data_IF_230632705974
#
_entry.id   IF_230632705974
#
_cell.length_a   1.000
_cell.length_b   1.000
_cell.length_c   1.000
_cell.angle_alpha   90.00
_cell.angle_beta   90.00
_cell.angle_gamma   90.00
#
_symmetry.space_group_name_H-M   'P 1'
#
loop_
_entity.id
_entity.type
_entity.pdbx_description
1 polymer ?
#
# COMPACT_ATOMS: atom_id res chain seq x y z
N UNK A 1 -23.97 -27.15 -9.58
CA UNK A 1 -24.24 -25.59 -9.99
C UNK A 1 -23.98 -24.83 -8.74
N UNK A 2 -24.78 -25.48 -7.38
CA UNK A 2 -24.85 -24.38 -6.66
C UNK A 2 -23.66 -24.26 -5.79
N UNK A 3 -22.58 -25.16 -5.76
CA UNK A 3 -21.04 -24.42 -4.88
C UNK A 3 -20.73 -23.32 -5.80
N UNK A 4 -20.74 -23.84 -7.01
CA UNK A 4 -20.31 -22.15 -7.96
C UNK A 4 -20.67 -20.74 -7.58
N UNK A 5 -22.09 -20.69 -7.65
CA UNK A 5 -23.00 -19.46 -7.71
C UNK A 5 -23.09 -19.36 -5.99
N UNK A 6 -22.83 -19.83 -4.78
CA UNK A 6 -22.15 -19.59 -3.71
C UNK A 6 -20.81 -19.21 -3.83
N UNK A 7 -20.11 -19.48 -4.39
CA UNK A 7 -18.79 -18.47 -4.65
C UNK A 7 -18.99 -17.82 -5.30
N UNK A 8 -19.62 -17.64 -6.33
CA UNK A 8 -19.67 -15.68 -6.59
C UNK A 8 -20.41 -14.88 -6.07
N UNK A 9 -21.42 -15.29 -5.39
CA UNK A 9 -22.14 -14.08 -4.69
C UNK A 9 -21.35 -14.51 -3.38
N UNK A 10 -20.60 -14.52 -2.68
CA UNK A 10 -19.78 -14.89 -1.55
C UNK A 10 -18.56 -13.75 -2.15
N UNK A 11 -18.06 -13.64 -3.04
CA UNK A 11 -17.20 -12.86 -3.58
C UNK A 11 -17.47 -11.34 -3.87
N UNK A 12 -18.51 -11.57 -4.67
CA UNK A 12 -19.53 -10.16 -4.95
C UNK A 12 -19.71 -9.70 -3.76
N UNK A 13 -20.12 -10.01 -2.83
CA UNK A 13 -20.89 -9.46 -1.41
C UNK A 13 -18.87 -8.98 -1.13
N UNK A 14 -18.25 -9.70 -0.47
CA UNK A 14 -16.53 -9.11 0.22
C UNK A 14 -16.50 -7.71 -1.21
N UNK A 15 -16.12 -7.95 -2.56
CA UNK A 15 -16.33 -6.67 -2.89
C UNK A 15 -17.16 -5.63 -2.83
N UNK A 16 -18.77 -5.81 -2.75
CA UNK A 16 -19.25 -4.84 -2.29
C UNK A 16 -18.77 -3.98 -1.31
N UNK A 17 -18.76 -4.75 0.06
CA UNK A 17 -18.58 -4.79 1.43
C UNK A 17 -17.03 -3.85 1.74
N UNK A 18 -16.05 -4.57 0.79
CA UNK A 18 -15.05 -3.53 0.77
C UNK A 18 -14.97 -1.96 0.23
N UNK A 19 -15.42 -1.85 -1.27
CA UNK A 19 -16.18 -0.68 -1.90
C UNK A 19 -16.97 -0.20 -1.11
N UNK A 20 -18.22 -0.22 0.03
CA UNK A 20 -19.03 0.21 0.22
C UNK A 20 -18.15 0.92 1.36
N UNK A 21 -17.50 0.40 2.33
CA UNK A 21 -16.10 0.45 3.71
C UNK A 21 -15.16 1.65 3.18
N UNK A 22 -14.67 1.56 1.93
CA UNK A 22 -13.47 1.50 1.16
C UNK A 22 -14.03 3.47 0.40
N UNK A 23 -15.22 3.75 0.06
CA UNK A 23 -15.48 4.80 -0.57
C UNK A 23 -16.17 5.46 0.35
N UNK A 24 -16.42 5.10 2.15
CA UNK A 24 -17.45 6.05 3.05
C UNK A 24 -15.90 7.13 3.45
N UNK A 25 -14.82 7.08 3.65
CA UNK A 25 -13.39 7.84 3.83
C UNK A 25 -13.83 8.96 3.43
N UNK A 26 -14.11 8.88 1.65
CA UNK A 26 -14.30 10.28 1.15
C UNK A 26 -15.25 11.62 1.94
N UNK A 27 -16.61 10.64 2.90
CA UNK A 27 -17.51 11.72 3.49
C UNK A 27 -17.76 12.01 4.73
N UNK A 28 -16.00 11.43 5.50
CA UNK A 28 -15.29 11.93 6.59
C UNK A 28 -14.83 13.27 6.39
N UNK A 29 -14.54 14.21 7.66
CA UNK A 29 -13.45 14.85 7.81
C UNK A 29 -12.14 14.26 8.59
N UNK A 30 -11.28 15.00 7.75
CA UNK A 30 -9.56 14.59 8.22
C UNK A 30 -9.87 14.76 9.68
N UNK A 31 -10.64 15.77 10.48
CA UNK A 31 -10.11 16.32 11.97
C UNK A 31 -11.00 15.01 13.08
N UNK A 32 -10.17 15.10 13.91
CA UNK A 32 -10.29 13.68 15.00
C UNK A 32 -11.84 14.08 15.22
N UNK A 33 -12.69 12.71 15.39
CA UNK A 33 -14.02 12.97 16.18
C UNK A 33 -13.87 13.32 17.39
N UNK A 34 -14.44 14.45 17.77
CA UNK A 34 -14.97 15.29 18.85
C UNK A 34 -14.22 16.13 19.31
N UNK A 35 -12.78 16.54 18.48
CA UNK A 35 -11.98 17.82 18.64
C UNK A 35 -12.76 18.75 17.86
N UNK A 36 -12.04 20.16 18.33
CA UNK A 36 -12.67 21.32 17.35
C UNK A 36 -11.00 21.90 17.08
N UNK A 37 -10.52 23.00 15.94
CA UNK A 37 -10.24 23.88 15.40
C UNK A 37 -10.71 24.76 15.50
N UNK A 38 -10.17 26.25 16.19
CA UNK A 38 -10.88 27.00 16.65
C UNK A 38 -9.60 28.55 16.13
N UNK A 39 -9.94 29.58 15.65
CA UNK A 39 -9.55 30.92 15.46
C UNK A 39 -10.07 31.92 16.30
N UNK A 40 -9.42 32.82 15.96
CA UNK A 40 -10.11 34.27 16.41
C UNK A 40 -11.14 34.64 15.98
N UNK A 41 -12.10 35.08 15.80
CA UNK A 41 -13.23 35.82 15.14
C UNK A 41 -12.48 36.75 13.69
N UNK A 42 -11.96 37.40 14.22
CA UNK A 42 -11.21 38.24 13.55
C UNK A 42 -9.92 37.57 12.11
N UNK A 43 -9.76 36.67 12.51
CA UNK A 43 -9.09 36.24 11.73
C UNK A 43 -9.38 36.52 10.17
N UNK A 44 -9.02 36.04 9.26
CA UNK A 44 -9.29 36.69 7.71
C UNK A 44 -9.24 35.21 6.88
N UNK A 45 -8.24 33.86 7.70
CA UNK A 45 -8.46 32.68 6.93
C UNK A 45 -9.22 31.90 7.48
N UNK A 46 -10.08 31.41 6.47
CA UNK A 46 -11.64 30.53 6.91
C UNK A 46 -11.31 28.95 6.49
N UNK A 47 -9.73 28.98 6.02
CA UNK A 47 -10.20 27.19 5.25
C UNK A 47 -8.72 26.89 5.29
N UNK A 48 -8.58 25.58 5.58
CA UNK A 48 -6.93 25.42 5.67
C UNK A 48 -6.76 24.00 5.53
N UNK A 49 -5.82 23.25 4.04
CA UNK A 49 -5.56 22.03 4.06
C UNK A 49 -5.22 21.22 5.18
N UNK A 50 -5.24 19.67 5.02
CA UNK A 50 -4.62 19.18 5.53
C UNK A 50 -2.80 19.42 5.92
N UNK A 51 -2.33 19.36 5.29
CA UNK A 51 -1.30 19.95 4.65
C UNK A 51 -0.69 20.72 5.65
N UNK A 52 -1.47 22.24 5.48
CA UNK A 52 -1.43 23.65 6.03
C UNK A 52 -1.18 23.38 7.27
N UNK A 53 -1.80 22.90 8.09
CA UNK A 53 -2.74 22.48 9.21
C UNK A 53 -1.20 21.81 9.93
N UNK A 54 -0.85 20.79 9.85
CA UNK A 54 0.38 19.65 9.56
C UNK A 54 1.62 20.77 10.14
N UNK A 55 1.64 22.01 8.81
CA UNK A 55 2.86 22.54 8.73
C UNK A 55 2.81 24.11 10.03
N UNK A 56 1.84 24.22 10.24
CA UNK A 56 1.41 25.00 11.37
C UNK A 56 1.83 24.60 12.89
N UNK A 57 1.51 23.23 12.93
CA UNK A 57 1.45 22.54 14.22
C UNK A 57 3.64 22.16 13.99
N UNK A 58 3.92 21.67 13.55
CA UNK A 58 5.45 21.47 13.05
C UNK A 58 6.08 23.05 12.91
N UNK A 59 5.63 24.00 13.41
CA UNK A 59 6.15 25.60 13.10
C UNK A 59 6.92 25.67 12.47
N UNK A 60 6.97 24.83 10.82
CA UNK A 60 7.49 25.47 9.79
C UNK A 60 6.35 26.78 9.36
N UNK A 61 5.09 26.81 9.52
CA UNK A 61 4.26 28.36 9.38
C UNK A 61 4.26 28.52 10.60
N UNK A 62 4.85 30.07 10.60
CA UNK A 62 4.73 30.62 12.30
C UNK A 62 4.01 32.34 12.16
N UNK A 63 3.86 32.23 10.45
CA UNK A 63 3.12 33.65 10.58
C UNK A 63 1.73 33.42 9.16
N UNK A 64 0.56 34.25 9.53
CA UNK A 64 -0.90 34.23 8.78
C UNK A 64 -0.78 34.66 7.71
N UNK A 65 0.27 35.14 7.25
CA UNK A 65 0.68 36.05 5.97
C UNK A 65 0.90 35.02 4.82
N UNK A 66 1.50 33.84 5.05
CA UNK A 66 1.98 32.57 4.15
C UNK A 66 0.83 31.97 3.95
N UNK A 67 -0.33 32.00 4.56
CA UNK A 67 -1.70 31.43 4.40
C UNK A 67 -2.64 32.43 3.88
N UNK A 68 -2.41 33.66 3.44
CA UNK A 68 -3.37 34.81 2.82
C UNK A 68 -3.68 35.51 4.24
N UNK A 69 -3.39 35.32 5.21
CA UNK A 69 -3.97 36.15 6.17
C UNK A 69 -2.95 37.61 6.50
N UNK A 70 -3.31 37.49 7.80
CA UNK A 70 -2.45 39.28 8.41
C UNK A 70 -1.12 39.06 8.77
N UNK A 71 -0.13 39.94 8.73
CA UNK A 71 1.52 39.63 8.87
C UNK A 71 1.35 39.31 10.55
N UNK A 72 0.78 38.43 11.15
CA UNK A 72 0.22 38.35 12.96
C UNK A 72 0.94 37.58 12.88
N UNK A 73 1.94 37.22 13.91
CA UNK A 73 2.22 35.52 13.90
C UNK A 73 1.47 34.74 14.60
N UNK A 74 1.50 33.26 14.50
CA UNK A 74 0.28 32.31 14.92
C UNK A 74 0.82 31.84 16.57
N UNK A 75 -0.04 31.80 17.10
CA UNK A 75 -0.08 31.17 18.48
C UNK A 75 -0.99 29.73 18.47
N UNK A 76 -0.18 28.81 18.90
CA UNK A 76 -0.89 27.56 19.05
C UNK A 76 -1.11 27.43 20.03
N UNK A 77 -2.42 26.66 20.36
CA UNK A 77 -2.75 26.31 21.81
C UNK A 77 -3.31 24.99 21.25
N UNK A 78 -3.00 24.28 22.65
CA UNK A 78 -3.11 23.03 23.00
C UNK A 78 -3.87 23.35 24.79
N UNK A 79 -4.84 21.96 24.91
CA UNK A 79 -5.51 21.95 26.18
C UNK A 79 -4.43 22.04 27.44
N UNK A 80 -3.55 21.35 27.31
CA UNK A 80 -2.04 20.90 28.01
C UNK A 80 -1.73 22.55 28.05
N UNK A 81 -1.95 23.45 27.03
CA UNK A 81 -0.37 24.86 27.41
C UNK A 81 -1.76 25.68 28.48
N UNK A 82 -3.25 25.28 28.68
CA UNK A 82 -4.17 26.36 29.38
C UNK A 82 -3.62 26.67 30.76
N UNK A 83 -2.15 26.25 31.33
CA UNK A 83 -2.01 26.57 32.57
C UNK A 83 -0.97 27.56 32.37
N UNK A 84 -0.30 27.83 31.13
CA UNK A 84 0.42 28.93 31.03
C UNK A 84 -0.42 30.09 30.93
N UNK A 85 -1.74 29.81 30.85
CA UNK A 85 -2.61 31.40 30.54
C UNK A 85 -3.69 31.66 31.93
N UNK A 86 -4.03 30.55 32.62
CA UNK A 86 -4.94 30.84 33.58
C UNK A 86 -4.72 29.51 34.91
N UNK A 87 -4.73 30.29 36.15
CA UNK A 87 -4.49 29.86 37.54
C UNK A 87 -5.77 28.49 37.81
N UNK A 88 -5.36 27.65 38.52
CA UNK A 88 -6.33 26.24 38.80
C UNK A 88 -7.37 26.47 39.25
N UNK A 89 -7.67 28.05 39.87
CA UNK A 89 -8.68 28.28 40.46
C UNK A 89 -9.73 29.01 39.42
N UNK A 90 -8.89 29.29 38.33
CA UNK A 90 -10.02 29.94 37.67
C UNK A 90 -10.97 28.70 36.88
N UNK A 91 -9.78 27.83 36.26
CA UNK A 91 -10.06 26.40 35.90
C UNK A 91 -11.13 25.90 36.24
N UNK A 92 -11.20 25.10 37.38
CA UNK A 92 -11.73 24.81 38.56
C UNK A 92 -11.59 23.34 38.84
N UNK A 93 -11.37 22.51 39.81
CA UNK A 93 -11.08 21.25 40.33
C UNK A 93 -11.68 20.07 38.92
N UNK A 94 -13.03 20.32 38.74
CA UNK A 94 -13.43 19.47 37.69
C UNK A 94 -13.51 19.70 36.15
N UNK A 95 -12.52 21.13 35.44
CA UNK A 95 -12.50 21.74 34.43
C UNK A 95 -13.72 22.27 34.27
N UNK A 96 -14.48 22.73 35.05
CA UNK A 96 -15.77 23.76 34.66
C UNK A 96 -15.41 24.62 33.97
N UNK A 97 -14.68 25.67 34.57
CA UNK A 97 -14.52 27.30 34.15
C UNK A 97 -13.73 26.72 32.63
N UNK A 98 -13.05 25.69 32.39
CA UNK A 98 -12.78 25.50 30.86
C UNK A 98 -13.12 26.20 29.58
N UNK A 99 -14.07 25.45 29.61
CA UNK A 99 -14.92 26.00 28.18
C UNK A 99 -15.02 27.79 28.00
N UNK A 100 -15.04 28.26 29.34
CA UNK A 100 -15.08 29.63 29.39
C UNK A 100 -13.40 30.24 29.31
N UNK A 101 -12.63 29.62 29.76
CA UNK A 101 -11.19 30.55 29.85
C UNK A 101 -11.38 30.38 28.44
N UNK A 102 -11.16 29.08 27.86
CA UNK A 102 -10.68 28.66 26.10
C UNK A 102 -11.59 29.78 25.14
N UNK A 103 -12.68 29.77 25.52
CA UNK A 103 -13.40 30.95 24.85
C UNK A 103 -12.63 32.65 24.70
N UNK A 104 -12.56 32.93 26.04
CA UNK A 104 -12.09 34.19 26.43
C UNK A 104 -10.44 33.65 25.69
N UNK A 105 -9.48 32.97 25.92
CA UNK A 105 -7.95 33.16 25.40
C UNK A 105 -8.36 33.04 23.86
N UNK A 106 -9.51 32.41 23.18
CA UNK A 106 -9.57 32.51 21.37
C UNK A 106 -10.00 33.66 21.04
N UNK A 107 -10.62 34.67 21.58
CA UNK A 107 -11.05 36.07 21.57
C UNK A 107 -10.35 37.35 21.61
N UNK A 108 -8.84 36.93 22.80
CA UNK A 108 -7.79 37.99 23.18
C UNK A 108 -7.16 37.97 22.41
N UNK A 109 -6.82 36.49 21.78
CA UNK A 109 -5.59 36.56 20.63
C UNK A 109 -6.03 36.14 19.70
N UNK A 110 -5.85 37.73 18.60
CA UNK A 110 -5.83 37.41 17.13
C UNK A 110 -5.14 36.74 16.21
N UNK A 111 -4.17 36.13 16.45
CA UNK A 111 -3.28 35.20 15.90
C UNK A 111 -3.34 33.56 16.50
N UNK A 112 -4.24 33.56 17.46
CA UNK A 112 -4.29 31.87 18.08
C UNK A 112 -5.15 31.38 16.94
N UNK A 113 -4.25 29.98 17.14
CA UNK A 113 -5.03 28.33 16.41
C UNK A 113 -5.23 27.64 17.46
N UNK A 114 -6.31 27.28 17.81
CA UNK A 114 -6.78 26.36 19.45
C UNK A 114 -7.28 25.17 18.56
N UNK A 115 -6.59 24.04 19.10
CA UNK A 115 -7.16 22.35 19.39
C UNK A 115 -7.40 21.81 20.43
N UNK A 116 -8.88 21.76 20.47
CA UNK A 116 -9.15 20.96 22.13
C UNK A 116 -10.84 19.79 21.46
N UNK A 117 -10.68 19.58 22.80
CA UNK A 117 -12.13 18.51 22.61
C UNK A 117 -13.33 19.45 22.68
N UNK A 118 -14.49 19.19 21.73
CA UNK A 118 -15.74 19.83 21.76
C UNK A 118 -16.13 20.18 22.48
N UNK A 119 -16.06 18.91 23.36
CA UNK A 119 -16.93 18.88 25.20
C UNK A 119 -16.47 19.96 25.86
N UNK A 120 -15.47 20.64 25.55
CA UNK A 120 -14.98 21.65 26.13
C UNK A 120 -15.52 22.86 25.82
N UNK A 121 -16.37 22.94 24.42
CA UNK A 121 -16.55 24.16 23.49
C UNK A 121 -17.49 24.84 24.29
N UNK A 122 -17.71 26.38 25.12
CA UNK A 122 -18.58 27.27 25.39
C UNK A 122 -19.63 27.53 24.21
N UNK A 123 -21.00 27.50 25.23
CA UNK A 123 -21.75 28.01 24.17
C UNK A 123 -22.51 28.83 23.51
N UNK A 124 -21.42 29.82 24.06
CA UNK A 124 -21.45 31.40 23.72
C UNK A 124 -20.20 31.15 23.11
N UNK A 125 -19.28 30.39 22.61
CA UNK A 125 -18.12 30.89 21.97
C UNK A 125 -18.15 31.67 20.72
N UNK A 126 -16.88 32.91 21.58
CA UNK A 126 -16.79 33.79 20.77
C UNK A 126 -15.33 33.43 19.56
N UNK A 127 -14.86 32.63 19.84
CA UNK A 127 -14.25 32.20 18.94
C UNK A 127 -14.65 32.01 17.40
N UNK A 128 -14.01 31.53 16.17
CA UNK A 128 -14.54 30.85 15.03
C UNK A 128 -13.93 29.49 14.70
N UNK A 129 -14.82 28.49 14.55
CA UNK A 129 -14.64 27.46 14.10
C UNK A 129 -14.07 27.11 12.70
N UNK A 130 -12.66 26.15 12.52
CA UNK A 130 -11.93 26.36 10.98
C UNK A 130 -13.23 25.26 10.40
N UNK A 131 -13.89 25.83 9.51
CA UNK A 131 -14.25 24.34 8.51
C UNK A 131 -13.67 23.56 7.81
N UNK A 132 -13.29 21.79 7.78
CA UNK A 132 -12.82 21.31 6.89
C UNK A 132 -13.60 20.64 6.04
N UNK A 133 -13.50 20.68 5.06
CA UNK A 133 -13.65 20.08 4.10
C UNK A 133 -13.60 18.50 4.25
N UNK A 134 -14.41 17.60 3.45
CA UNK A 134 -14.06 16.27 3.66
C UNK A 134 -13.14 16.25 2.48
N UNK A 135 -12.66 15.13 3.35
CA UNK A 135 -11.50 14.38 2.27
C UNK A 135 -11.50 14.28 0.64
N UNK A 136 -10.81 15.07 -0.22
CA UNK A 136 -10.85 15.34 -1.64
C UNK A 136 -10.09 14.32 -2.33
N UNK A 137 -10.57 13.78 -3.01
CA UNK A 137 -10.12 12.13 -4.46
C UNK A 137 -8.39 12.93 -4.70
N UNK A 138 -8.25 14.03 -4.55
CA UNK A 138 -6.55 14.85 -4.66
C UNK A 138 -5.85 14.56 -4.10
N UNK A 139 -6.42 14.93 -2.89
CA UNK A 139 -5.44 15.05 -1.28
C UNK A 139 -5.08 13.14 -0.93
N UNK A 140 -6.08 12.58 -1.46
CA UNK A 140 -5.68 11.16 -0.88
C UNK A 140 -4.94 10.35 -1.85
N UNK A 141 -5.21 10.50 -3.44
CA UNK A 141 -4.25 10.06 -4.21
C UNK A 141 -2.67 10.53 -4.50
N UNK A 142 -3.02 12.17 -4.61
CA UNK A 142 -2.10 12.91 -4.31
C UNK A 142 -1.06 13.26 -3.38
N UNK A 143 -1.35 12.98 -2.11
CA UNK A 143 -0.71 12.66 -1.06
C UNK A 143 0.26 12.29 -0.82
N UNK A 144 1.61 12.95 -0.36
CA UNK A 144 2.95 12.13 -0.13
C UNK A 144 3.23 11.55 1.41
N UNK A 145 2.18 12.00 2.28
CA UNK A 145 2.39 11.44 3.74
C UNK A 145 1.38 10.88 4.14
N UNK A 146 1.63 9.39 4.59
CA UNK A 146 0.78 8.48 5.58
C UNK A 146 0.97 8.44 6.73
N UNK A 147 -0.10 9.91 7.45
CA UNK A 147 -0.05 9.31 9.00
C UNK A 147 -1.34 9.73 8.87
N UNK A 148 -2.02 8.23 9.62
CA UNK A 148 -3.40 8.40 9.71
C UNK A 148 -3.79 8.75 11.39
N UNK A 149 -3.03 8.25 12.05
CA UNK A 149 -2.71 8.73 13.38
C UNK A 149 -2.25 10.28 14.02
N UNK A 150 -2.27 10.71 12.95
CA UNK A 150 -1.37 12.50 13.21
C UNK A 150 -2.60 13.19 13.68
N UNK A 151 -2.44 13.89 15.15
CA UNK A 151 -3.23 15.05 15.51
C UNK A 151 -2.57 16.83 15.28
N UNK A 152 -3.30 17.22 15.23
CA UNK A 152 -4.82 17.35 14.71
C UNK A 152 -5.38 16.98 13.53
N UNK A 153 -4.74 16.92 12.44
CA UNK A 153 -5.18 16.41 11.34
C UNK A 153 -5.05 14.98 10.82
N UNK A 154 -5.30 14.18 10.60
CA UNK A 154 -4.40 12.88 9.76
C UNK A 154 -4.35 13.12 8.29
N UNK A 155 -3.20 12.93 7.94
CA UNK A 155 -2.47 12.81 6.80
C UNK A 155 -3.13 11.45 6.09
N UNK A 156 -3.62 11.44 5.11
CA UNK A 156 -3.96 9.91 4.38
C UNK A 156 -3.37 9.93 2.56
N UNK A 157 -2.51 10.73 2.46
CA UNK A 157 -1.80 10.63 1.15
C UNK A 157 -1.45 8.90 0.87
N UNK A 158 -1.67 8.57 0.20
CA UNK A 158 -1.69 6.53 -0.52
C UNK A 158 -0.59 6.98 -1.17
N UNK A 159 0.27 7.82 -2.28
CA UNK A 159 0.96 7.54 -3.09
C UNK A 159 2.17 6.93 -2.77
N UNK A 160 2.86 7.05 -1.55
CA UNK A 160 4.20 6.67 -1.18
C UNK A 160 3.61 4.81 -1.21
N UNK A 161 2.70 4.75 -0.71
CA UNK A 161 2.23 3.19 -0.59
C UNK A 161 1.66 2.40 -1.68
N UNK A 162 1.36 3.34 -2.82
CA UNK A 162 1.02 3.11 -4.17
C UNK A 162 2.35 2.56 -5.23
N UNK A 163 3.29 3.44 -4.56
CA UNK A 163 4.58 3.69 -5.48
C UNK A 163 5.41 2.31 -5.13
N UNK A 164 5.53 2.12 -3.29
CA UNK A 164 6.00 1.29 -2.62
C UNK A 164 5.97 0.27 -3.21
N UNK A 165 4.13 -0.13 -3.42
CA UNK A 165 3.71 -1.89 -3.81
C UNK A 165 3.50 -1.91 -4.93
N UNK A 166 4.55 -0.67 -6.20
CA UNK A 166 4.25 -1.14 -7.30
C UNK A 166 6.13 -1.38 -7.50
N UNK A 167 6.77 -0.85 -6.71
CA UNK A 167 8.21 -0.60 -6.82
C UNK A 167 8.93 -2.07 -6.12
N UNK A 168 8.59 -2.66 -5.59
CA UNK A 168 8.30 -4.26 -4.45
C UNK A 168 8.14 -5.06 -5.77
N UNK A 169 7.00 -5.11 -5.93
CA UNK A 169 6.50 -6.33 -7.34
C UNK A 169 6.79 -6.12 -8.24
N UNK A 170 6.90 -4.90 -9.34
CA UNK A 170 8.14 -4.89 -10.19
C UNK A 170 9.32 -5.36 -10.17
N UNK A 171 10.01 -5.47 -9.11
CA UNK A 171 11.40 -5.70 -8.78
C UNK A 171 11.51 -6.86 -8.85
N UNK A 172 10.24 -8.08 -8.06
CA UNK A 172 9.79 -9.13 -7.84
C UNK A 172 9.75 -9.93 -9.25
N UNK A 173 8.66 -9.24 -10.18
CA UNK A 173 8.64 -9.69 -11.14
C UNK A 173 9.81 -9.90 -12.05
N UNK A 174 10.20 -8.46 -11.88
CA UNK A 174 11.52 -8.54 -12.61
C UNK A 174 12.54 -9.49 -13.02
N UNK A 175 12.87 -9.81 -11.38
CA UNK A 175 13.40 -11.41 -11.50
C UNK A 175 12.84 -12.75 -11.65
N UNK A 176 11.62 -12.93 -11.34
CA UNK A 176 10.80 -14.28 -10.99
C UNK A 176 10.58 -14.60 -12.44
N UNK A 177 9.83 -14.06 -13.16
CA UNK A 177 9.31 -14.16 -14.77
C UNK A 177 10.66 -14.46 -15.11
N UNK A 178 12.13 -14.03 -15.28
CA UNK A 178 12.91 -14.40 -16.74
C UNK A 178 13.35 -16.03 -16.04
N UNK A 179 13.66 -15.93 -14.90
CA UNK A 179 14.43 -17.08 -13.92
C UNK A 179 13.36 -18.42 -14.08
N UNK A 180 11.99 -17.95 -13.27
CA UNK A 180 11.07 -18.99 -13.92
C UNK A 180 10.54 -19.78 -15.15
N UNK A 181 10.31 -19.12 -16.22
CA UNK A 181 10.14 -18.64 -17.33
C UNK A 181 11.58 -20.27 -17.91
N UNK A 182 12.51 -19.57 -17.69
CA UNK A 182 13.64 -20.05 -18.12
C UNK A 182 13.91 -21.66 -17.70
N UNK A 183 13.34 -21.50 -16.26
CA UNK A 183 13.94 -22.61 -15.34
C UNK A 183 12.62 -23.75 -16.17
N UNK A 184 11.58 -23.45 -16.17
CA UNK A 184 10.41 -24.04 -16.55
C UNK A 184 10.62 -25.11 -17.66
N UNK A 185 11.56 -24.14 -19.21
CA UNK A 185 11.45 -24.44 -20.71
C UNK A 185 12.98 -25.86 -20.08
N UNK A 186 13.93 -25.28 -19.41
CA UNK A 186 14.28 -26.19 -18.99
C UNK A 186 14.05 -27.46 -18.88
N UNK A 187 13.19 -27.43 -17.81
CA UNK A 187 12.30 -28.68 -16.93
C UNK A 187 11.70 -29.36 -17.97
N UNK A 188 10.96 -29.24 -18.87
CA UNK A 188 9.84 -29.58 -19.43
C UNK A 188 10.75 -30.06 -21.09
N UNK A 189 12.01 -29.58 -21.23
CA UNK A 189 12.28 -29.52 -22.93
C UNK A 189 13.86 -30.19 -22.58
N UNK A 190 14.25 -29.72 -21.73
CA UNK A 190 16.17 -29.75 -22.06
C UNK A 190 16.43 -31.15 -20.98
N UNK A 191 15.62 -30.78 -19.50
CA UNK A 191 15.89 -31.50 -18.54
C UNK A 191 15.53 -33.67 -18.99
N UNK A 192 17.02 -34.15 -18.57
CA UNK A 192 16.88 -35.04 -18.46
C UNK A 192 15.61 -36.01 -17.00
N UNK A 193 15.15 -36.62 -17.59
CA UNK A 193 14.02 -37.14 -16.31
C UNK A 193 14.55 -37.41 -14.80
N UNK A 194 15.79 -37.77 -14.65
CA UNK A 194 16.41 -37.72 -13.51
C UNK A 194 16.20 -36.54 -12.78
N UNK A 195 17.17 -35.56 -12.91
CA UNK A 195 16.90 -34.42 -13.04
C UNK A 195 15.77 -33.50 -12.33
N UNK A 196 14.66 -33.97 -13.43
CA UNK A 196 13.29 -33.71 -13.35
C UNK A 196 12.66 -34.22 -12.00
N UNK A 197 13.13 -35.54 -11.71
CA UNK A 197 12.03 -36.41 -10.52
C UNK A 197 13.01 -35.99 -9.74
N UNK A 198 13.98 -34.77 -9.58
CA UNK A 198 14.49 -34.43 -8.41
C UNK A 198 13.75 -33.29 -8.02
N UNK A 199 14.07 -32.25 -8.92
CA UNK A 199 13.76 -30.49 -9.26
C UNK A 199 12.30 -30.11 -8.96
N UNK A 200 11.30 -31.03 -9.89
CA UNK A 200 10.18 -30.97 -9.36
C UNK A 200 9.32 -30.98 -8.40
N UNK A 201 9.51 -32.16 -7.24
CA UNK A 201 9.00 -31.89 -5.81
C UNK A 201 10.19 -30.93 -5.15
N UNK A 202 11.23 -30.55 -5.14
CA UNK A 202 11.81 -29.25 -4.44
C UNK A 202 10.92 -28.24 -4.64
N UNK A 203 10.53 -27.87 -5.62
CA UNK A 203 9.84 -26.47 -6.40
C UNK A 203 8.77 -26.35 -5.54
N UNK A 204 7.95 -27.73 -5.65
CA UNK A 204 7.09 -27.78 -4.90
C UNK A 204 6.66 -27.67 -3.27
N UNK A 205 8.04 -28.18 -2.76
CA UNK A 205 8.28 -27.90 -1.66
C UNK A 205 8.88 -26.24 -1.11
N UNK A 206 9.39 -25.60 -2.20
CA UNK A 206 9.48 -24.43 -2.13
C UNK A 206 8.15 -23.56 -1.58
N UNK A 207 7.40 -23.87 -2.50
CA UNK A 207 5.89 -23.55 -2.77
C UNK A 207 5.11 -23.35 -1.45
N UNK A 208 5.15 -24.89 -0.48
CA UNK A 208 4.38 -25.18 0.45
C UNK A 208 5.34 -24.13 2.18
N UNK A 209 6.43 -23.79 1.86
CA UNK A 209 7.00 -22.49 2.76
C UNK A 209 6.57 -21.63 3.24
N UNK A 210 6.13 -21.75 4.40
CA UNK A 210 4.66 -20.04 4.63
C UNK A 210 5.67 -18.97 4.83
N UNK A 211 5.11 -17.52 3.81
CA UNK A 211 5.61 -16.58 3.77
C UNK A 211 6.48 -16.15 5.09
N UNK A 212 5.86 -15.50 6.45
CA UNK A 212 6.66 -15.46 7.50
C UNK A 212 8.03 -16.20 7.52
N UNK A 213 8.28 -17.22 6.76
CA UNK A 213 9.31 -18.06 6.96
C UNK A 213 10.86 -17.64 6.14
N UNK A 214 9.87 -17.53 5.24
CA UNK A 214 10.63 -16.40 4.08
C UNK A 214 10.76 -14.93 4.04
N UNK A 215 9.80 -14.33 4.83
CA UNK A 215 10.31 -13.00 5.43
C UNK A 215 11.83 -12.80 6.87
N UNK A 216 10.91 -14.58 7.17
CA UNK A 216 12.76 -14.27 8.19
C UNK A 216 14.13 -14.53 7.90
N UNK A 217 13.88 -15.50 6.86
CA UNK A 217 15.35 -15.86 5.99
C UNK A 217 15.71 -14.12 5.33
N UNK A 218 14.59 -13.97 5.08
CA UNK A 218 15.50 -12.39 3.99
C UNK A 218 15.93 -11.60 5.55
N UNK A 219 15.03 -11.00 6.17
CA UNK A 219 15.35 -10.66 7.62
C UNK A 219 17.01 -10.76 7.92
N UNK A 220 17.07 -12.21 8.30
CA UNK A 220 18.74 -12.45 8.82
C UNK A 220 20.19 -12.64 7.82
N UNK A 221 18.90 -12.88 6.92
CA UNK A 221 20.30 -13.26 5.62
C UNK A 221 20.23 -12.06 4.55
N UNK A 222 19.49 -12.00 4.12
CA UNK A 222 19.28 -10.74 2.02
C UNK A 222 19.51 -9.59 2.99
N UNK A 223 18.99 -9.39 4.19
CA UNK A 223 19.05 -7.91 4.42
C UNK A 223 20.50 -7.31 4.63
N UNK A 224 21.24 -8.20 5.87
CA UNK A 224 22.64 -7.85 6.23
C UNK A 224 23.37 -8.06 5.03
N UNK A 225 23.18 -9.04 4.04
CA UNK A 225 23.86 -9.10 2.62
C UNK A 225 24.06 -7.47 2.08
N UNK A 226 22.39 -7.48 1.20
CA UNK A 226 22.36 -5.92 0.99
C UNK A 226 23.00 -4.94 1.80
N UNK A 227 23.09 -4.55 3.24
CA UNK A 227 23.88 -3.35 3.64
C UNK A 227 25.29 -3.66 3.33
N UNK A 228 25.91 -5.24 3.55
CA UNK A 228 27.32 -4.74 3.47
C UNK A 228 27.26 -4.44 2.17
N UNK A 229 27.25 -5.15 1.03
CA UNK A 229 27.42 -5.09 -0.23
C UNK A 229 27.15 -3.57 -1.15
N UNK A 230 25.91 -3.07 -0.48
CA UNK A 230 25.70 -1.85 -1.26
C UNK A 230 26.43 -0.68 -0.45
N UNK A 231 26.54 -1.17 0.91
CA UNK A 231 27.50 -0.09 1.55
C UNK A 231 26.18 0.60 2.63
N UNK A 232 25.26 0.07 2.79
CA UNK A 232 23.54 1.23 3.33
C UNK A 232 23.65 0.61 5.07
N UNK A 233 23.17 2.11 5.43
CA UNK A 233 23.15 2.01 6.87
C UNK A 233 21.99 1.49 7.27
N UNK A 234 21.17 0.43 6.60
CA UNK A 234 19.96 0.08 6.74
C UNK A 234 19.83 -0.69 5.66
N UNK A 235 19.81 -2.18 5.61
CA UNK A 235 19.58 -3.46 4.66
C UNK A 235 18.20 -3.87 4.00
N UNK A 236 17.18 -3.09 4.80
CA UNK A 236 15.62 -3.13 5.14
C UNK A 236 15.29 -2.27 3.82
N UNK A 237 15.43 -3.12 2.64
CA UNK A 237 14.98 -2.09 1.04
C UNK A 237 13.95 -2.86 0.65
N UNK A 238 13.33 -1.73 -0.54
CA UNK A 238 12.31 -2.24 -1.42
C UNK A 238 13.41 -3.58 -2.51
N UNK A 239 14.72 -3.43 -3.09
CA UNK A 239 15.59 -4.82 -3.29
C UNK A 239 15.29 -6.47 -2.11
N UNK A 240 15.44 -5.99 -1.36
CA UNK A 240 15.22 -6.74 -0.29
C UNK A 240 14.14 -7.87 -0.40
N UNK A 241 12.81 -6.96 -0.47
CA UNK A 241 11.36 -7.24 -0.65
C UNK A 241 11.49 -7.74 -1.82
N UNK A 242 12.06 -8.09 -2.57
CA UNK A 242 11.36 -7.88 -4.47
C UNK A 242 12.35 -9.35 -4.53
N UNK A 243 13.68 -9.43 -3.75
CA UNK A 243 14.48 -10.59 -3.84
C UNK A 243 13.42 -11.96 -3.22
N UNK A 244 13.01 -11.37 -2.05
CA UNK A 244 12.33 -12.50 -1.35
C UNK A 244 10.48 -12.93 -2.08
N UNK A 245 10.34 -11.65 -2.66
CA UNK A 245 8.95 -12.17 -2.90
C UNK A 245 9.17 -12.75 -4.72
N UNK A 246 10.26 -13.01 -5.13
CA UNK A 246 10.91 -13.25 -6.38
C UNK A 246 11.06 -14.52 -6.34
N UNK A 247 11.38 -15.00 -5.22
CA UNK A 247 12.00 -16.14 -5.03
C UNK A 247 10.41 -17.46 -4.44
N UNK A 248 9.88 -16.41 -3.78
CA UNK A 248 8.28 -16.64 -3.63
C UNK A 248 7.59 -17.11 -4.99
N UNK A 249 7.72 -16.28 -5.86
CA UNK A 249 6.74 -16.36 -7.09
C UNK A 249 8.01 -17.23 -7.92
N UNK A 250 8.58 -17.69 -8.14
CA UNK A 250 9.31 -19.01 -8.94
C UNK A 250 8.35 -20.28 -8.80
N UNK A 251 8.42 -21.01 -7.71
CA UNK A 251 7.54 -21.95 -7.41
C UNK A 251 6.62 -22.09 -8.81
N UNK A 252 5.53 -20.95 -8.15
CA UNK A 252 4.43 -20.84 -8.91
C UNK A 252 4.27 -20.44 -10.65
N UNK A 253 5.47 -19.97 -11.03
CA UNK A 253 5.58 -19.72 -12.50
C UNK A 253 6.32 -20.98 -13.16
N UNK A 254 7.19 -21.50 -12.39
CA UNK A 254 7.99 -22.73 -12.85
C UNK A 254 7.35 -23.77 -12.90
N UNK A 255 6.51 -24.57 -12.17
CA UNK A 255 5.45 -25.67 -11.84
C UNK A 255 4.47 -25.65 -12.93
N UNK A 256 3.99 -24.39 -13.01
CA UNK A 256 2.19 -23.88 -13.82
C UNK A 256 2.65 -24.05 -15.17
N UNK A 257 3.77 -23.48 -15.69
CA UNK A 257 4.13 -22.84 -16.99
C UNK A 257 5.31 -24.22 -17.66
N UNK A 258 5.66 -25.01 -16.99
CA UNK A 258 6.11 -26.31 -17.30
C UNK A 258 4.97 -27.67 -17.34
N UNK A 259 4.34 -27.39 -16.76
CA UNK A 259 3.00 -28.63 -16.97
C UNK A 259 2.16 -28.19 -18.10
N UNK A 260 2.19 -26.93 -18.13
CA UNK A 260 1.72 -26.29 -19.61
C UNK A 260 2.42 -26.59 -21.11
N UNK A 261 3.86 -26.30 -21.10
CA UNK A 261 4.97 -26.98 -22.20
C UNK A 261 4.83 -28.46 -22.22
N UNK A 262 4.62 -29.60 -20.91
CA UNK A 262 4.94 -30.90 -20.98
C UNK A 262 3.39 -31.58 -22.21
N UNK A 263 2.11 -30.68 -21.55
CA UNK A 263 1.17 -30.66 -21.90
C UNK A 263 1.07 -31.04 -23.43
N UNK A 264 2.27 -30.17 -23.88
CA UNK A 264 1.87 -30.11 -25.85
C UNK A 264 2.27 -31.53 -26.43
N UNK A 265 1.61 -32.02 -27.45
CA UNK A 265 1.07 -33.21 -27.72
C UNK A 265 2.26 -34.06 -28.53
N UNK A 266 2.91 -34.62 -28.16
CA UNK A 266 4.09 -35.44 -29.09
C UNK A 266 4.41 -35.58 -30.09
N UNK A 267 3.18 -35.58 -31.00
CA UNK A 267 3.03 -35.63 -32.43
C UNK A 267 3.57 -34.28 -33.07
N UNK A 268 3.28 -32.91 -32.25
CA UNK A 268 3.57 -31.80 -32.70
C UNK A 268 4.96 -31.50 -32.72
N UNK A 269 5.65 -32.38 -31.96
CA UNK A 269 7.05 -32.38 -31.42
C UNK A 269 7.76 -32.94 -32.52
N UNK A 270 7.63 -34.19 -32.47
CA UNK A 270 8.01 -35.34 -33.26
C UNK A 270 8.03 -34.59 -34.78
N UNK A 271 6.69 -34.13 -35.32
CA UNK A 271 6.30 -33.50 -36.68
C UNK A 271 7.13 -32.27 -37.09
N UNK A 272 7.79 -31.44 -36.19
CA UNK A 272 8.63 -30.45 -36.02
C UNK A 272 10.01 -30.94 -36.39
N UNK A 273 10.26 -32.03 -35.40
CA UNK A 273 11.50 -32.37 -35.79
C UNK A 273 11.95 -33.24 -37.36
N UNK A 274 11.04 -33.99 -37.56
CA UNK A 274 10.88 -34.35 -38.79
C UNK A 274 11.07 -33.68 -40.21
N UNK A 275 10.53 -32.48 -39.77
CA UNK A 275 10.62 -31.31 -41.09
C UNK A 275 11.86 -30.65 -41.40
N UNK A 276 12.89 -30.76 -40.17
CA UNK A 276 14.48 -31.01 -40.03
C UNK A 276 14.28 -29.69 -38.99
N UNK A 277 13.29 -29.22 -38.30
CA UNK A 277 13.86 -28.26 -36.97
C UNK A 277 14.69 -28.81 -36.12
N UNK A 278 15.65 -28.09 -35.88
CA UNK A 278 16.09 -28.30 -34.45
C UNK A 278 15.42 -28.10 -33.35
N UNK A 279 15.97 -28.49 -31.96
CA UNK A 279 15.19 -28.84 -30.79
C UNK A 279 14.92 -27.25 -30.39
N UNK A 280 15.85 -26.25 -30.50
CA UNK A 280 15.83 -24.83 -29.69
C UNK A 280 14.64 -24.35 -30.95
N UNK A 281 14.37 -24.57 -31.87
CA UNK A 281 13.47 -24.06 -33.08
C UNK A 281 11.79 -25.31 -32.65
N UNK A 282 12.06 -26.24 -32.25
CA UNK A 282 10.87 -26.77 -32.09
C UNK A 282 10.23 -26.22 -30.58
N UNK A 283 11.38 -25.46 -29.39
CA UNK A 283 10.50 -25.35 -28.81
C UNK A 283 10.23 -23.67 -28.65
N UNK A 284 10.91 -22.93 -29.39
CA UNK A 284 10.14 -21.91 -29.92
C UNK A 284 9.10 -21.52 -30.61
N UNK A 285 9.12 -21.95 -31.93
CA UNK A 285 8.17 -21.90 -32.61
C UNK A 285 6.67 -23.10 -32.62
N UNK A 286 6.69 -23.88 -31.69
CA UNK A 286 5.88 -24.98 -31.65
C UNK A 286 5.16 -25.26 -30.29
N UNK A 287 6.26 -25.43 -29.11
CA UNK A 287 6.23 -25.60 -27.84
C UNK A 287 5.22 -24.27 -27.02
N UNK A 288 6.03 -23.23 -27.24
CA UNK A 288 5.79 -21.92 -26.45
C UNK A 288 4.50 -21.39 -26.94
N UNK A 289 4.56 -21.16 -27.88
CA UNK A 289 2.84 -20.83 -29.25
C UNK A 289 2.28 -21.63 -28.24
N UNK A 290 2.28 -22.84 -28.17
CA UNK A 290 1.12 -23.94 -28.17
C UNK A 290 0.53 -23.66 -26.55
N UNK A 291 1.56 -23.69 -25.88
CA UNK A 291 1.43 -23.52 -23.91
C UNK A 291 1.48 -22.22 -23.65
N UNK A 292 1.17 -21.24 -24.44
CA UNK A 292 1.00 -19.84 -23.93
C UNK A 292 0.09 -19.26 -22.75
N UNK A 293 -1.37 -19.90 -23.34
CA UNK A 293 -2.22 -19.74 -22.29
C UNK A 293 -1.86 -20.47 -20.84
N UNK A 294 -1.09 -21.38 -20.61
CA UNK A 294 -0.43 -21.62 -19.30
C UNK A 294 0.71 -21.19 -19.07
N UNK A 295 1.78 -20.19 -19.58
CA UNK A 295 2.24 -19.68 -19.27
C UNK A 295 2.32 -18.43 -18.82
N UNK A 296 1.30 -17.81 -18.94
CA UNK A 296 0.35 -16.25 -19.02
C UNK A 296 -0.53 -16.62 -17.83
N UNK A 297 -1.10 -17.80 -17.33
CA UNK A 297 -1.57 -18.17 -16.49
C UNK A 297 -0.28 -18.56 -15.26
N UNK A 298 0.51 -18.76 -15.11
CA UNK A 298 1.65 -19.25 -14.17
C UNK A 298 2.06 -17.86 -14.15
N UNK A 299 2.29 -16.56 -15.21
CA UNK A 299 3.03 -15.63 -14.87
C UNK A 299 1.59 -14.74 -14.08
N UNK A 300 0.76 -14.93 -14.47
CA UNK A 300 -0.51 -13.90 -13.97
C UNK A 300 -0.88 -14.49 -11.82
N UNK A 301 -0.23 -15.73 -12.21
CA UNK A 301 -0.49 -16.66 -10.47
C UNK A 301 0.73 -15.46 -10.07
N UNK A 302 2.08 -15.94 -10.61
CA UNK A 302 3.25 -15.23 -9.76
C UNK A 302 2.68 -13.82 -9.54
N UNK A 303 2.68 -13.19 -10.33
CA UNK A 303 2.58 -11.48 -10.05
C UNK A 303 1.48 -11.21 -9.18
N UNK A 304 0.07 -12.14 -9.20
CA UNK A 304 -0.61 -11.57 -7.85
C UNK A 304 -0.44 -12.07 -7.01
N UNK A 305 0.69 -13.12 -6.50
CA UNK A 305 1.06 -13.49 -5.75
C UNK A 305 2.16 -12.48 -4.93
N UNK A 306 3.30 -11.88 -5.60
CA UNK A 306 4.06 -10.37 -5.68
C UNK A 306 3.15 -9.43 -4.89
N UNK A 307 2.24 -9.40 -5.41
CA UNK A 307 1.45 -8.30 -5.28
C UNK A 307 0.64 -7.96 -4.15
N UNK A 308 -0.02 -8.85 -3.96
CA UNK A 308 -0.78 -9.22 -2.18
C UNK A 308 0.18 -9.70 -1.56
N UNK A 309 1.03 -9.64 -1.19
CA UNK A 309 2.40 -10.41 -0.40
C UNK A 309 2.56 -9.37 0.84
N UNK A 310 2.41 -10.08 2.05
CA UNK A 310 2.02 -9.15 3.51
C UNK A 310 3.43 -9.18 4.81
N UNK A 311 3.32 -10.59 4.79
CA UNK A 311 4.04 -10.97 5.87
C UNK A 311 5.46 -10.66 5.37
N UNK A 312 6.23 -11.46 4.46
CA UNK A 312 7.63 -11.37 4.18
C UNK A 312 7.72 -9.73 4.25
N UNK A 313 6.96 -9.08 3.40
CA UNK A 313 7.41 -7.73 2.70
C UNK A 313 7.35 -7.23 3.93
N UNK A 314 6.46 -6.76 4.98
CA UNK A 314 6.34 -6.27 6.21
C UNK A 314 7.84 -6.11 6.76
N UNK A 315 8.58 -7.76 7.10
CA UNK A 315 9.90 -7.98 7.90
C UNK A 315 10.87 -6.88 6.93
N UNK A 316 11.02 -7.67 5.89
CA UNK A 316 12.29 -6.88 4.79
C UNK A 316 11.98 -5.58 4.44
N UNK A 317 11.09 -4.81 4.10
CA UNK A 317 11.21 -4.01 3.03
C UNK A 317 11.76 -2.37 4.24
N UNK A 318 11.18 -2.30 5.66
CA UNK A 318 11.88 -1.38 6.68
C UNK A 318 10.40 -0.40 6.75
N UNK A 319 9.00 -0.74 6.63
CA UNK A 319 8.12 -0.08 6.81
C UNK A 319 8.13 1.39 6.69
N UNK A 320 8.88 1.70 6.15
CA UNK A 320 8.62 3.36 5.70
C UNK A 320 7.79 3.76 4.58
N UNK A 321 6.75 4.60 5.19
CA UNK A 321 5.82 5.57 4.58
C UNK A 321 6.63 6.70 3.59
N UNK A 322 7.55 6.12 3.16
CA UNK A 322 8.18 7.36 2.12
C UNK A 322 8.14 7.35 0.72
N UNK A 323 7.99 8.16 0.21
CA UNK A 323 8.27 8.31 -1.62
C UNK A 323 9.37 7.30 -2.26
N UNK A 324 9.68 6.10 -2.58
CA UNK A 324 10.83 5.75 -3.30
C UNK A 324 11.31 6.26 -4.27
N UNK A 325 12.62 6.95 -4.04
CA UNK A 325 13.30 7.32 -4.87
C UNK A 325 14.75 5.89 -5.74
N UNK A 326 14.98 5.13 -4.95
CA UNK A 326 15.77 4.11 -5.31
C UNK A 326 15.20 2.67 -4.60
N UNK A 327 15.61 1.90 -5.25
CA UNK A 327 14.95 0.23 -5.14
C UNK A 327 15.70 -0.14 -3.50
N UNK A 328 17.01 0.93 -3.12
CA UNK A 328 17.55 0.26 -1.80
C UNK A 328 17.12 1.40 -0.62
N UNK A 329 16.26 1.82 -1.00
CA UNK A 329 14.90 2.78 0.03
C UNK A 329 14.39 1.42 0.79
N UNK A 330 13.83 2.26 1.97
CA UNK A 330 13.10 1.35 2.74
C UNK A 330 11.72 1.87 2.15
N UNK A 331 10.88 0.93 2.06
CA UNK A 331 9.84 1.82 1.50
C UNK A 331 8.40 0.89 2.22
N UNK A 332 7.16 1.09 2.21
CA UNK A 332 5.69 0.70 2.49
C UNK A 332 5.12 0.14 1.48
N UNK A 333 4.22 -0.87 1.59
CA UNK A 333 3.15 -1.92 0.69
C UNK A 333 1.75 -1.72 0.99
N UNK A 334 0.95 -1.89 0.39
CA UNK A 334 -0.42 -1.30 0.93
C UNK A 334 -1.25 -2.73 1.97
N UNK A 335 -0.24 -4.24 1.68
CA UNK A 335 -1.03 -4.86 1.94
C UNK A 335 -0.08 -5.01 3.41
N UNK A 336 1.52 -4.29 3.25
CA UNK A 336 1.59 -4.53 4.50
C UNK A 336 1.33 -3.51 5.61
N UNK A 337 0.61 -2.21 4.86
CA UNK A 337 0.16 -1.03 5.89
C UNK A 337 -1.14 -1.50 6.17
N UNK A 338 -1.79 -2.80 5.63
CA UNK A 338 -3.09 -2.77 5.88
C UNK A 338 -3.45 -3.82 6.95
N UNK A 339 -2.53 -5.05 6.76
CA UNK A 339 -2.14 -5.65 8.43
C UNK A 339 -1.48 -4.99 9.27
N UNK A 340 -0.62 -4.27 9.65
CA UNK A 340 0.11 -3.55 10.33
C UNK A 340 -0.94 -2.66 11.17
N UNK A 341 -1.89 -2.00 10.60
CA UNK A 341 -2.73 -0.81 10.94
C UNK A 341 -4.31 -1.55 11.46
N UNK A 342 -4.54 -2.50 10.28
CA UNK A 342 -6.27 -2.51 10.50
C UNK A 342 -6.79 -3.58 12.03
N UNK A 343 -5.95 -4.26 12.64
CA UNK A 343 -5.99 -4.11 13.97
C UNK A 343 -6.05 -2.89 15.36
N UNK A 344 -5.26 -1.95 14.89
CA UNK A 344 -5.56 -0.67 15.52
C UNK A 344 -6.37 0.12 15.90
N UNK A 345 -6.90 0.35 14.51
CA UNK A 345 -7.65 1.44 13.87
C UNK A 345 -9.45 1.27 14.49
N UNK A 346 -9.58 2.10 15.46
CA UNK A 346 -10.99 1.95 15.85
C UNK A 346 -11.88 1.33 14.61
N UNK A 347 -13.13 0.77 15.04
CA UNK A 347 -14.15 0.64 13.72
C UNK A 347 -14.72 1.78 13.78
N UNK A 348 -14.78 2.02 12.76
CA UNK A 348 -15.80 2.92 11.78
C UNK A 348 -15.03 4.50 12.05
N UNK A 349 -13.90 4.75 12.60
CA UNK A 349 -13.19 5.54 12.42
C UNK A 349 -12.66 5.68 11.01
N UNK A 350 -12.42 7.07 10.59
CA UNK A 350 -11.45 7.57 9.69
C UNK A 350 -10.42 6.31 9.15
N UNK A 351 -9.36 6.23 9.65
CA UNK A 351 -8.20 5.63 9.76
C UNK A 351 -8.65 3.97 9.32
N UNK A 352 -9.24 3.39 9.96
CA UNK A 352 -10.17 2.34 9.64
C UNK A 352 -10.58 1.68 7.92
N UNK A 353 -11.48 3.10 7.78
CA UNK A 353 -12.11 3.48 6.40
C UNK A 353 -10.95 3.65 5.06
N UNK A 354 -10.23 4.21 5.46
CA UNK A 354 -9.03 4.90 4.75
C UNK A 354 -8.06 3.09 4.76
N UNK A 355 -8.11 2.27 5.08
CA UNK A 355 -7.12 0.88 4.78
C UNK A 355 -8.04 0.18 3.97
N UNK A 356 -9.09 0.57 4.30
CA UNK A 356 -10.13 -0.06 3.44
C UNK A 356 -10.33 0.39 1.77
N UNK A 357 -10.40 1.42 1.63
CA UNK A 357 -10.08 2.41 0.54
C UNK A 357 -8.66 1.82 0.12
N UNK A 358 -7.71 1.51 0.69
CA UNK A 358 -6.31 1.07 0.02
C UNK A 358 -6.62 -0.38 -0.57
N UNK A 359 -7.25 -1.41 0.28
CA UNK A 359 -7.63 -2.75 -0.52
C UNK A 359 -8.69 -2.20 -1.39
N UNK A 360 -9.26 -1.41 -1.60
CA UNK A 360 -9.91 -0.93 -2.83
C UNK A 360 -8.95 -0.77 -4.04
N UNK A 361 -8.05 0.05 -3.51
CA UNK A 361 -7.07 0.23 -4.45
C UNK A 361 -5.86 -0.50 -5.30
N UNK A 362 -5.41 -1.63 -3.55
CA UNK A 362 -4.62 -2.98 -4.63
C UNK A 362 -6.06 -3.76 -5.22
N UNK A 363 -6.89 -4.01 -4.87
CA UNK A 363 -8.32 -4.48 -5.87
C UNK A 363 -7.88 -4.28 -7.71
N UNK A 364 -8.01 -2.82 -7.66
CA UNK A 364 -8.14 -2.55 -8.78
C UNK A 364 -6.77 -2.60 -9.58
N UNK A 365 -5.77 -1.91 -8.81
CA UNK A 365 -4.29 -2.50 -9.53
C UNK A 365 -4.26 -3.70 -9.88
N UNK A 366 -4.57 -4.98 -9.07
CA UNK A 366 -4.60 -5.58 -9.62
C UNK A 366 -4.92 -6.57 -10.23
N UNK A 367 -6.73 -6.16 -10.53
CA UNK A 367 -7.54 -6.29 -11.81
C UNK A 367 -6.45 -5.34 -12.94
N UNK A 368 -6.47 -4.46 -13.08
CA UNK A 368 -5.91 -3.39 -14.27
C UNK A 368 -4.80 -4.17 -14.86
N UNK A 369 -3.45 -5.04 -13.86
CA UNK A 369 -2.29 -5.62 -13.85
C UNK A 369 -3.00 -6.77 -14.97
N UNK A 370 -4.12 -8.19 -13.94
CA UNK A 370 -4.07 -9.24 -14.64
C UNK A 370 -4.91 -8.74 -16.18
N UNK A 371 -5.59 -7.82 -15.97
CA UNK A 371 -6.34 -7.32 -17.58
C UNK A 371 -5.17 -7.30 -18.92
N UNK A 372 -4.54 -6.29 -18.41
CA UNK A 372 -3.17 -6.24 -19.46
C UNK A 372 -2.66 -7.37 -19.43
N UNK A 373 -2.60 -7.82 -18.52
CA UNK A 373 -1.06 -9.17 -18.75
C UNK A 373 -2.13 -10.13 -20.07
N UNK A 374 -3.68 -10.38 -19.63
CA UNK A 374 -4.77 -11.20 -20.64
C UNK A 374 -4.36 -10.37 -21.96
N UNK A 375 -4.71 -9.50 -21.99
CA UNK A 375 -4.99 -8.69 -23.32
C UNK A 375 -4.25 -8.45 -24.02
N UNK A 376 -2.85 -8.70 -23.28
CA UNK A 376 -1.39 -8.86 -24.21
C UNK A 376 -1.10 -10.23 -24.85
N UNK A 377 -1.76 -11.27 -23.69
CA UNK A 377 -1.30 -12.74 -24.57
C UNK A 377 -2.58 -13.16 -25.26
N UNK A 378 -3.92 -12.57 -25.42
CA UNK A 378 -4.56 -12.93 -26.56
C UNK A 378 -4.69 -12.12 -27.55
N UNK A 379 -3.81 -11.20 -27.57
CA UNK A 379 -3.69 -10.89 -29.28
C UNK A 379 -2.24 -11.33 -29.93
N UNK A 380 -1.70 -11.85 -28.74
CA UNK A 380 -0.54 -12.91 -29.50
C UNK A 380 -0.71 -14.33 -30.53
N UNK A 381 -2.62 -14.69 -29.46
CA UNK A 381 -2.64 -15.78 -30.13
C UNK A 381 -3.74 -15.62 -31.34
N UNK A 382 -4.31 -14.34 -31.44
CA UNK A 382 -4.99 -14.12 -33.18
C UNK A 382 -4.14 -13.93 -34.51
N UNK A 383 -2.53 -13.62 -34.02
CA UNK A 383 -1.64 -13.47 -35.06
C UNK A 383 -0.68 -14.65 -35.20
N UNK A 384 -1.17 -15.30 -34.71
CA UNK A 384 -0.40 -16.74 -35.05
C UNK A 384 -1.21 -18.11 -35.87
N UNK A 385 -2.15 -17.20 -36.09
CA UNK A 385 -3.32 -18.06 -36.61
C UNK A 385 -3.10 -17.21 -38.20
#
# INVERSE_FOLDING_TARGET
>A
MLSGTVTTLTVLLIVIFLFKEGLSVFTKKPLEEGYVIAVNKNNPVQKLSPAQIKNIYDQKISHWDALGGKPDSIVLFRLEDISDFYSDAEIGKNFEGLPSCISRLVDSLPGIIAFFPDKYKDPNFKGRELEFNKLSLREFFGGEEWFPTAQPVAQLGVLPLILGTLWVSLGAILLALPLGLAAAVYMSEIADERVRRFMKPLIELLAGIPSVVYGFFGLVIIVPLIQKVFDLPVGETGLAGSIILGIMALPTIITISEDAMRNTPRAMKEASLALGASKWQTIYKVIIPYSISGITAGAILGIGRAIGETMAVLMVTGNAAVIPHSILEPVRTIPATIAAELGEAPNGGMHYQALFALGCILFLITLFINLTVEFISNRKKYNNH
#
